data_IF_832564753232
#
_entry.id   IF_832564753232
#
_cell.length_a   1.000
_cell.length_b   1.000
_cell.length_c   1.000
_cell.angle_alpha   90.00
_cell.angle_beta   90.00
_cell.angle_gamma   90.00
#
_symmetry.space_group_name_H-M   'P 1'
#
loop_
_entity.id
_entity.type
_entity.pdbx_description
1 polymer ?
#
# COMPACT_ATOMS: atom_id res chain seq x y z
N UNK A 1 8.70 -34.03 -11.56
CA UNK A 1 7.94 -32.84 -12.03
C UNK A 1 8.10 -31.65 -10.66
N UNK A 2 8.75 -31.09 -11.16
CA UNK A 2 9.49 -30.14 -10.42
C UNK A 2 7.94 -28.57 -10.62
N UNK A 3 7.44 -27.90 -10.04
CA UNK A 3 6.25 -27.37 -10.17
C UNK A 3 7.11 -25.76 -8.96
N UNK A 4 7.06 -24.63 -10.02
CA UNK A 4 7.84 -23.21 -9.30
C UNK A 4 6.38 -22.44 -10.11
N UNK A 5 6.68 -21.65 -8.67
CA UNK A 5 5.55 -19.88 -8.93
C UNK A 5 6.32 -19.16 -8.29
N UNK A 6 6.40 -18.37 -8.99
CA UNK A 6 7.35 -17.06 -9.17
C UNK A 6 6.40 -15.68 -8.98
N UNK A 7 6.43 -14.74 -8.25
CA UNK A 7 5.68 -13.17 -8.58
C UNK A 7 6.97 -11.98 -8.21
N UNK A 8 6.83 -11.34 -8.88
CA UNK A 8 7.92 -9.92 -8.51
C UNK A 8 7.50 -9.34 -7.41
N UNK A 9 8.68 -8.90 -6.80
CA UNK A 9 8.23 -8.15 -4.90
C UNK A 9 8.94 -6.88 -6.00
N UNK A 10 8.30 -5.59 -5.58
CA UNK A 10 8.32 -4.02 -5.92
C UNK A 10 8.54 -3.43 -4.47
N UNK A 11 8.90 -2.40 -4.59
CA UNK A 11 9.47 -1.43 -3.33
C UNK A 11 8.12 -0.67 -3.17
N UNK A 12 8.35 0.36 -2.02
CA UNK A 12 7.77 1.70 -1.89
C UNK A 12 7.17 2.53 -2.83
N UNK A 13 7.90 2.34 -3.72
CA UNK A 13 8.44 3.61 -4.95
C UNK A 13 8.02 2.38 -6.33
N UNK A 14 7.28 1.51 -6.62
CA UNK A 14 7.30 0.59 -7.47
C UNK A 14 8.24 0.08 -8.31
N UNK A 15 9.56 0.03 -7.89
CA UNK A 15 10.45 -0.43 -8.62
C UNK A 15 10.60 -1.82 -7.91
N UNK A 16 11.54 -3.21 -8.94
CA UNK A 16 11.44 -4.00 -8.78
C UNK A 16 12.86 -3.98 -7.22
N UNK A 17 11.94 -5.04 -6.38
CA UNK A 17 13.41 -4.93 -5.15
C UNK A 17 13.21 -6.75 -5.08
N UNK A 18 12.53 -7.88 -5.40
CA UNK A 18 13.04 -8.96 -5.82
C UNK A 18 11.81 -9.62 -6.35
N UNK A 19 11.95 -11.04 -5.74
CA UNK A 19 10.73 -12.25 -6.04
C UNK A 19 10.09 -12.84 -5.17
N UNK A 20 9.11 -13.58 -5.29
CA UNK A 20 8.72 -14.80 -3.77
C UNK A 20 8.71 -15.85 -4.96
N UNK A 21 9.44 -16.61 -4.78
CA UNK A 21 9.52 -18.23 -5.59
C UNK A 21 8.78 -19.16 -4.29
N UNK A 22 7.97 -20.28 -5.19
CA UNK A 22 7.89 -21.34 -3.89
C UNK A 22 7.78 -22.30 -5.15
N UNK A 23 8.57 -23.34 -4.54
CA UNK A 23 8.69 -24.81 -5.90
C UNK A 23 8.14 -26.08 -4.30
N UNK A 24 7.81 -27.38 -5.29
CA UNK A 24 7.45 -28.13 -5.15
C UNK A 24 8.46 -29.64 -5.68
N UNK A 25 8.81 -30.47 -5.33
CA UNK A 25 9.10 -31.85 -5.90
C UNK A 25 8.16 -32.82 -5.72
N UNK A 26 6.66 -32.36 -5.29
CA UNK A 26 5.17 -33.68 -5.65
C UNK A 26 5.25 -33.85 -7.44
N UNK A 27 5.39 -35.12 -7.59
CA UNK A 27 4.96 -35.78 -9.19
C UNK A 27 3.44 -35.81 -8.99
N UNK A 28 2.82 -36.11 -7.98
CA UNK A 28 1.25 -35.60 -8.16
C UNK A 28 0.39 -34.45 -8.22
N UNK A 29 1.28 -33.06 -8.14
CA UNK A 29 1.03 -32.02 -8.71
C UNK A 29 0.73 -31.61 -10.20
N UNK A 30 -0.89 -31.32 -10.70
CA UNK A 30 -1.20 -31.20 -11.83
C UNK A 30 -1.40 -29.44 -12.00
N UNK A 31 -1.61 -29.25 -13.11
CA UNK A 31 -2.16 -27.96 -13.75
C UNK A 31 -2.96 -26.90 -12.44
N UNK A 32 -3.95 -27.50 -12.27
CA UNK A 32 -4.82 -26.73 -11.39
C UNK A 32 -4.06 -26.05 -10.13
N UNK A 33 -2.65 -27.38 -9.33
CA UNK A 33 -2.23 -26.96 -8.42
C UNK A 33 -1.05 -26.13 -8.60
N UNK A 34 -0.74 -25.82 -9.86
CA UNK A 34 -0.06 -24.61 -9.92
C UNK A 34 -0.45 -22.83 -10.27
N UNK A 35 -1.39 -23.14 -10.64
CA UNK A 35 -2.60 -22.12 -10.87
C UNK A 35 -2.62 -21.79 -9.54
N UNK A 36 -2.77 -22.42 -8.72
CA UNK A 36 -2.89 -21.85 -7.05
C UNK A 36 -2.03 -21.53 -6.60
N UNK A 37 -0.51 -22.34 -6.91
CA UNK A 37 1.00 -21.60 -6.81
C UNK A 37 0.90 -20.63 -7.07
N UNK A 38 0.50 -20.35 -7.86
CA UNK A 38 0.98 -18.56 -9.00
C UNK A 38 0.02 -17.75 -7.81
N UNK A 39 -1.54 -18.22 -7.44
CA UNK A 39 -2.05 -17.65 -6.89
C UNK A 39 -1.51 -17.24 -5.34
N UNK A 40 -1.43 -18.06 -4.75
CA UNK A 40 -1.03 -17.70 -3.35
C UNK A 40 0.33 -16.84 -3.70
N UNK A 41 1.20 -17.08 -4.24
CA UNK A 41 2.72 -16.26 -4.29
C UNK A 41 2.42 -14.87 -4.95
N UNK A 42 1.20 -14.83 -5.47
CA UNK A 42 0.98 -13.41 -5.88
C UNK A 42 0.44 -12.36 -4.64
N UNK A 43 -0.78 -13.39 -4.03
CA UNK A 43 -1.18 -12.58 -2.83
C UNK A 43 0.05 -12.04 -1.63
N UNK A 44 0.93 -13.18 -1.14
CA UNK A 44 1.89 -13.48 -0.34
C UNK A 44 2.97 -11.63 -0.59
N UNK A 45 2.83 -11.75 -2.32
CA UNK A 45 4.04 -10.85 -2.55
C UNK A 45 3.32 -9.16 -2.09
N UNK A 46 1.93 -9.89 -3.34
CA UNK A 46 1.06 -7.98 -2.57
C UNK A 46 1.10 -7.79 -1.04
N UNK A 47 0.77 -8.81 0.28
CA UNK A 47 0.80 -8.42 1.26
C UNK A 47 2.08 -8.07 1.99
N UNK A 48 3.26 -8.53 1.36
CA UNK A 48 4.73 -8.12 1.58
C UNK A 48 5.06 -6.47 1.40
N UNK A 49 4.57 -6.44 -0.09
CA UNK A 49 4.33 -4.51 -0.30
C UNK A 49 3.82 -4.02 0.25
N UNK A 50 2.37 -4.44 0.77
CA UNK A 50 2.01 -3.74 1.19
C UNK A 50 2.08 -3.13 2.89
N UNK A 51 3.14 -4.31 3.55
CA UNK A 51 4.07 -3.87 5.14
C UNK A 51 5.00 -3.25 4.33
N UNK A 52 5.94 -3.21 3.84
CA UNK A 52 7.10 -2.44 3.14
C UNK A 52 6.76 -1.09 2.78
N UNK A 53 5.49 -0.64 2.31
CA UNK A 53 4.53 0.79 1.98
C UNK A 53 4.43 1.69 3.45
N UNK A 54 3.56 0.82 4.17
CA UNK A 54 3.13 0.96 5.46
C UNK A 54 4.41 1.28 6.49
N UNK A 55 5.25 0.40 6.66
CA UNK A 55 6.51 0.57 7.44
C UNK A 55 7.32 1.98 6.72
N UNK A 56 7.51 1.90 5.70
CA UNK A 56 8.27 3.03 5.02
C UNK A 56 7.27 4.65 5.22
N UNK A 57 6.01 4.62 4.81
CA UNK A 57 5.09 5.93 5.31
C UNK A 57 4.53 5.71 6.57
N UNK A 58 4.87 4.95 7.75
CA UNK A 58 4.37 5.01 9.02
C UNK A 58 4.22 6.13 9.96
N UNK A 59 5.14 7.96 9.59
CA UNK A 59 4.75 8.76 10.01
C UNK A 59 3.96 9.40 8.87
N UNK A 60 3.13 8.80 8.28
CA UNK A 60 2.48 9.62 6.89
C UNK A 60 0.56 9.29 6.99
N UNK A 61 -0.03 9.87 6.78
CA UNK A 61 -1.49 9.27 6.45
C UNK A 61 -1.62 8.21 5.40
N UNK A 62 -2.23 7.35 5.48
CA UNK A 62 -2.29 6.07 4.51
C UNK A 62 -3.60 6.15 4.18
N UNK A 63 -4.16 6.21 2.96
CA UNK A 63 -5.45 6.41 2.05
C UNK A 63 -5.30 5.10 1.70
N UNK A 64 -5.73 3.86 1.57
CA UNK A 64 -6.21 2.79 0.84
C UNK A 64 -7.25 2.77 -0.18
N UNK A 65 -6.70 2.73 -1.54
CA UNK A 65 -8.31 2.98 -2.25
C UNK A 65 -9.28 2.24 -2.31
N UNK A 66 -10.15 1.87 -2.87
CA UNK A 66 -11.52 1.14 -3.66
C UNK A 66 -10.74 -0.07 -4.58
N UNK A 67 -11.57 -0.91 -4.96
CA UNK A 67 -11.60 -1.94 -6.01
C UNK A 67 -10.03 -2.67 -6.12
N UNK A 68 -9.91 -3.41 -5.05
CA UNK A 68 -8.99 -4.52 -4.51
C UNK A 68 -7.94 -4.02 -3.24
N UNK A 69 -8.42 -2.66 -2.71
CA UNK A 69 -7.41 -2.64 -1.76
C UNK A 69 -5.87 -2.22 -1.59
N UNK A 70 -5.71 -2.95 -2.75
CA UNK A 70 -3.90 -2.68 -2.92
C UNK A 70 -3.46 -1.71 -3.11
N UNK A 71 -4.37 -0.42 -3.49
CA UNK A 71 -3.32 1.18 -4.13
C UNK A 71 -3.46 1.67 -2.84
N UNK A 72 -2.31 1.92 -2.36
CA UNK A 72 -2.60 3.43 -1.60
C UNK A 72 -1.45 4.46 -2.00
N UNK A 73 -2.17 5.21 -0.99
CA UNK A 73 -1.42 6.76 -1.09
C UNK A 73 -0.90 7.22 0.37
N UNK A 74 0.10 7.85 0.50
CA UNK A 74 0.93 8.63 1.55
C UNK A 74 0.90 9.53 1.32
N UNK A 75 0.21 10.68 2.54
CA UNK A 75 0.13 11.88 2.47
C UNK A 75 0.42 12.44 3.61
N UNK A 76 0.81 13.83 3.97
CA UNK A 76 0.97 14.53 5.04
C UNK A 76 0.05 15.08 5.61
N UNK A 77 -0.02 15.87 6.87
CA UNK A 77 -1.42 16.86 7.59
C UNK A 77 -1.62 18.21 6.33
N UNK A 78 -0.62 18.42 5.59
CA UNK A 78 -1.22 19.26 4.07
C UNK A 78 -1.90 19.30 3.24
N UNK A 79 -2.10 17.65 3.36
CA UNK A 79 -2.83 16.84 2.09
C UNK A 79 -1.88 16.80 1.16
N UNK A 80 -0.65 16.94 1.19
CA UNK A 80 0.45 16.89 -0.27
C UNK A 80 0.55 15.28 0.15
N UNK A 81 0.62 14.75 -0.98
CA UNK A 81 0.92 13.41 -1.50
C UNK A 81 2.66 13.39 -1.46
N UNK A 82 3.21 12.21 -0.76
CA UNK A 82 4.33 12.06 -0.20
C UNK A 82 5.16 10.68 -0.73
N UNK A 83 3.94 9.62 -1.09
CA UNK A 83 4.21 9.02 -1.84
C UNK A 83 3.09 7.73 -2.20
N UNK A 84 3.33 6.91 -3.18
CA UNK A 84 2.26 6.11 -4.07
C UNK A 84 3.12 4.65 -4.09
N UNK A 85 2.43 3.61 -4.19
CA UNK A 85 2.50 2.76 -4.35
C UNK A 85 2.41 2.33 -5.62
N UNK A 86 2.83 1.11 -6.33
CA UNK A 86 2.66 0.98 -7.29
C UNK A 86 1.43 0.94 -8.29
N UNK A 87 0.54 0.31 -7.29
CA UNK A 87 -1.24 0.37 -8.30
C UNK A 87 -1.62 1.22 -8.03
N UNK A 88 -1.12 2.56 -7.10
CA UNK A 88 -2.02 3.65 -7.04
C UNK A 88 -1.16 4.74 -7.90
N UNK A 89 0.11 4.48 -8.40
CA UNK A 89 1.44 5.18 -9.82
C UNK A 89 0.46 5.03 -10.94
N UNK A 90 0.27 3.72 -11.26
CA UNK A 90 -0.59 3.09 -12.26
C UNK A 90 -1.64 3.71 -12.54
N UNK A 91 -2.57 3.82 -11.74
CA UNK A 91 -4.25 4.19 -11.19
C UNK A 91 -4.11 5.65 -11.74
N UNK A 92 -3.12 6.62 -11.91
CA UNK A 92 -3.10 7.72 -11.29
C UNK A 92 -2.00 8.71 -12.44
N UNK A 93 -0.96 7.55 -13.24
CA UNK A 93 -0.42 8.22 -13.90
C UNK A 93 0.63 8.95 -12.77
N UNK A 94 1.11 8.67 -11.70
CA UNK A 94 1.79 8.99 -10.72
C UNK A 94 3.18 9.14 -11.18
N UNK A 95 4.28 9.60 -11.23
CA UNK A 95 5.86 9.63 -11.48
C UNK A 95 6.29 10.47 -10.04
N UNK A 96 7.62 10.39 -10.35
CA UNK A 96 8.32 10.50 -8.63
C UNK A 96 8.37 12.04 -8.70
N UNK A 97 8.49 12.77 -9.99
CA UNK A 97 8.41 14.40 -10.19
C UNK A 97 7.32 15.05 -9.67
N UNK A 98 5.99 14.50 -9.78
CA UNK A 98 4.78 15.05 -9.24
C UNK A 98 4.18 15.22 -7.67
N UNK A 99 5.07 13.63 -6.93
CA UNK A 99 5.41 13.93 -5.74
C UNK A 99 6.27 14.83 -5.10
N UNK A 100 7.06 14.62 -5.86
CA UNK A 100 8.42 15.48 -5.07
C UNK A 100 7.89 17.29 -5.49
N UNK A 101 7.46 17.55 -6.35
CA UNK A 101 6.50 19.09 -6.37
C UNK A 101 5.69 19.18 -5.66
N UNK A 102 4.93 18.05 -4.69
CA UNK A 102 4.21 18.25 -3.81
C UNK A 102 2.90 18.48 -4.05
N UNK A 103 2.40 16.90 -5.30
CA UNK A 103 1.20 17.03 -5.77
C UNK A 103 -0.12 16.93 -4.81
N UNK A 104 -0.81 17.57 -4.64
CA UNK A 104 -2.16 18.01 -3.75
C UNK A 104 -3.20 16.28 -3.54
N UNK A 105 -3.28 15.86 -2.71
CA UNK A 105 -4.55 14.71 -2.51
C UNK A 105 -5.64 14.53 -3.15
N UNK A 106 -6.34 16.64 -3.40
CA UNK A 106 -7.54 16.10 -3.78
C UNK A 106 -7.76 15.88 -5.72
N UNK A 107 -6.52 16.34 -6.23
CA UNK A 107 -5.85 15.76 -7.46
C UNK A 107 -6.05 14.42 -7.78
N UNK A 108 -6.27 13.66 -7.04
CA UNK A 108 -6.37 12.62 -7.00
C UNK A 108 -7.85 11.57 -6.66
N UNK A 109 -7.62 12.51 -5.33
CA UNK A 109 -8.80 11.55 -4.61
C UNK A 109 -9.64 12.56 -3.90
N UNK A 110 -11.34 12.85 -3.25
CA UNK A 110 -11.78 14.12 -2.30
C UNK A 110 -11.98 12.58 -1.43
N UNK A 111 -11.60 13.48 0.05
CA UNK A 111 -11.92 12.82 1.46
C UNK A 111 -13.51 13.43 2.08
N UNK A 112 -14.42 12.49 2.16
CA UNK A 112 -15.29 13.55 3.05
C UNK A 112 -15.10 13.87 4.40
N UNK A 113 -15.18 14.80 4.88
CA UNK A 113 -14.64 15.50 5.92
C UNK A 113 -14.95 14.85 7.15
N UNK A 114 -15.41 14.10 7.08
CA UNK A 114 -16.69 13.30 8.50
C UNK A 114 -15.60 12.05 9.05
N UNK A 115 -14.69 11.92 8.17
CA UNK A 115 -14.04 10.51 8.13
C UNK A 115 -12.65 10.83 9.03
N UNK A 116 -11.90 11.47 9.48
CA UNK A 116 -10.82 12.34 10.18
C UNK A 116 -10.57 12.14 11.29
N UNK A 117 -11.73 11.40 12.02
CA UNK A 117 -11.81 11.27 13.71
C UNK A 117 -11.63 9.85 14.02
N UNK A 118 -11.45 9.02 13.30
CA UNK A 118 -11.97 7.72 13.62
C UNK A 118 -10.63 6.91 12.84
N UNK A 119 -9.03 6.41 13.14
CA UNK A 119 -8.82 5.76 12.45
C UNK A 119 -9.34 4.10 12.33
N UNK A 120 -8.97 3.84 11.17
CA UNK A 120 -9.30 2.47 10.57
C UNK A 120 -10.95 2.26 10.08
N UNK A 121 -11.89 3.02 10.87
CA UNK A 121 -13.35 3.28 9.93
C UNK A 121 -13.00 3.12 8.26
N UNK A 122 -13.82 2.42 7.26
CA UNK A 122 -14.39 2.26 6.63
C UNK A 122 -14.27 4.05 5.72
N UNK A 123 -14.29 4.75 4.82
CA UNK A 123 -14.30 5.84 4.36
C UNK A 123 -14.51 6.15 2.99
N UNK A 124 -15.84 6.93 2.87
CA UNK A 124 -15.89 7.03 1.25
C UNK A 124 -15.11 7.98 0.83
N UNK A 125 -14.49 7.49 -0.42
CA UNK A 125 -13.56 8.05 -1.22
C UNK A 125 -14.47 8.56 -2.62
N UNK A 126 -13.94 9.57 -2.93
CA UNK A 126 -14.50 10.40 -4.23
C UNK A 126 -13.33 10.26 -5.69
N UNK A 127 -13.49 10.20 -6.78
CA UNK A 127 -12.59 10.76 -7.17
C UNK A 127 -11.96 12.50 -7.17
N UNK A 128 -11.23 12.43 -8.51
CA UNK A 128 -10.89 14.24 -8.14
C UNK A 128 -11.87 14.96 -8.97
N UNK A 129 -12.84 14.52 -10.03
CA UNK A 129 -13.62 14.79 -10.33
C UNK A 129 -14.72 14.71 -9.40
N UNK A 130 -15.08 14.30 -8.31
CA UNK A 130 -16.03 14.23 -7.29
C UNK A 130 -17.36 13.22 -7.59
N UNK A 131 -16.45 12.18 -8.60
CA UNK A 131 -17.02 11.10 -8.88
C UNK A 131 -17.98 9.98 -7.87
N UNK A 132 -18.63 9.31 -7.10
CA UNK A 132 -18.17 8.18 -6.34
C UNK A 132 -17.50 6.95 -6.40
N UNK A 133 -16.25 6.90 -5.78
CA UNK A 133 -15.60 6.09 -6.04
C UNK A 133 -16.13 4.70 -5.42
N UNK A 134 -16.28 4.59 -4.03
CA UNK A 134 -16.18 4.17 -2.70
C UNK A 134 -15.63 3.94 -1.52
N UNK A 135 -16.01 2.54 -0.95
CA UNK A 135 -15.43 2.68 0.69
C UNK A 135 -13.28 2.35 0.74
N UNK A 136 -12.54 2.93 0.93
CA UNK A 136 -11.31 2.80 1.68
C UNK A 136 -11.36 2.57 2.67
N UNK A 137 -9.78 2.96 3.05
CA UNK A 137 -9.55 3.25 4.27
C UNK A 137 -8.49 3.97 4.80
N UNK A 138 -8.66 4.79 5.72
CA UNK A 138 -7.60 5.89 6.47
C UNK A 138 -6.95 4.86 7.69
N UNK A 139 -5.38 4.98 7.32
CA UNK A 139 -4.81 4.90 8.85
C UNK A 139 -3.78 6.33 9.02
N UNK A 140 -3.91 6.23 10.50
CA UNK A 140 -3.23 7.76 10.93
C UNK A 140 -1.88 7.50 10.99
N UNK A 141 -1.16 8.50 10.70
CA UNK A 141 0.70 8.31 11.41
C UNK A 141 0.56 7.50 13.00
N UNK A 142 1.76 6.84 12.27
CA UNK A 142 1.60 6.15 14.11
C UNK A 142 2.93 7.01 14.38
N UNK A 143 2.56 8.11 15.30
CA UNK A 143 3.72 8.54 16.40
C UNK A 143 4.45 7.70 16.86
N UNK A 144 5.75 7.67 16.95
CA UNK A 144 7.01 7.09 17.33
C UNK A 144 6.87 7.87 18.85
N UNK A 145 6.67 7.12 20.00
CA UNK A 145 6.83 7.72 21.45
C UNK A 145 8.42 7.91 21.13
N UNK A 146 8.92 9.24 21.51
CA UNK A 146 10.24 9.20 22.26
C UNK A 146 10.22 8.35 23.39
N UNK A 147 11.63 7.44 23.50
CA UNK A 147 11.90 6.95 24.66
C UNK A 147 11.68 8.03 25.90
N UNK A 148 10.95 7.44 26.84
CA UNK A 148 10.82 8.11 28.10
C UNK A 148 12.24 8.03 28.84
N UNK A 149 12.85 9.53 28.74
CA UNK A 149 13.97 9.87 29.63
C UNK A 149 14.56 8.90 30.40
N UNK A 150 15.55 8.14 30.55
CA UNK A 150 15.91 7.61 31.74
C UNK A 150 15.92 8.37 32.74
N UNK A 151 14.93 7.57 34.23
CA UNK A 151 15.51 8.14 35.23
C UNK A 151 17.05 8.32 35.79
N UNK A 152 17.45 9.72 36.38
CA UNK A 152 19.18 9.89 36.17
C UNK A 152 19.21 8.93 37.68
N UNK A 153 20.78 8.41 37.86
CA UNK A 153 21.33 7.67 38.86
C UNK A 153 21.22 8.55 39.84
N UNK A 154 21.00 7.57 41.16
CA UNK A 154 20.90 8.03 42.67
C UNK A 154 22.24 8.37 42.79
#
# INVERSE_FOLDING_TARGET
MFTCAVSPLFDHAGRLAGAVNISSCRSDLGRSAHELALAVTTEATRRIEQSFFRRRYRASWIATLPDDGHGMLAYDDDRRVVGACRTARGMFGLTDAMIDDGIDLSHLIQLDDRATRAADDPVTLRRADGTPWGRGRLAPPVRVRSPRPMPAPP
#
